data_IF_344068851313
#
_entry.id   IF_344068851313
#
_cell.length_a   1.000
_cell.length_b   1.000
_cell.length_c   1.000
_cell.angle_alpha   90.00
_cell.angle_beta   90.00
_cell.angle_gamma   90.00
#
_symmetry.space_group_name_H-M   'P 1'
#
loop_
_entity.id
_entity.type
_entity.pdbx_description
1 polymer ?
#
# COMPACT_ATOMS: atom_id res chain seq x y z
N UNK A 1 8.27 -11.66 -36.10
CA UNK A 1 8.70 -10.54 -35.17
C UNK A 1 8.21 -10.79 -34.08
N UNK A 2 8.51 -11.12 -33.10
CA UNK A 2 7.49 -11.27 -31.94
C UNK A 2 7.88 -10.10 -30.75
N UNK A 3 6.69 -9.30 -30.25
CA UNK A 3 7.24 -8.05 -29.84
C UNK A 3 6.87 -8.55 -28.44
N UNK A 4 7.38 -7.56 -27.29
CA UNK A 4 7.25 -7.36 -26.00
C UNK A 4 7.12 -9.24 -24.93
N UNK A 5 7.22 -9.31 -23.77
CA UNK A 5 7.07 -10.00 -23.32
C UNK A 5 5.57 -10.77 -22.95
N UNK A 6 5.11 -10.35 -23.30
CA UNK A 6 3.58 -10.46 -22.90
C UNK A 6 2.85 -10.41 -21.46
N UNK A 7 3.80 -9.49 -20.34
CA UNK A 7 3.86 -9.28 -19.11
C UNK A 7 3.09 -8.03 -19.02
N UNK A 8 2.04 -7.92 -18.54
CA UNK A 8 0.93 -6.76 -18.40
C UNK A 8 1.39 -6.36 -16.05
N UNK A 9 0.94 -5.51 -15.96
CA UNK A 9 1.14 -4.76 -14.75
C UNK A 9 0.28 -3.86 -14.15
N UNK A 10 -1.23 -4.43 -13.15
CA UNK A 10 -1.33 -4.03 -12.56
C UNK A 10 -1.01 -3.70 -10.97
N UNK A 11 -0.90 -2.30 -10.54
CA UNK A 11 -0.77 -1.73 -9.05
C UNK A 11 -2.17 -1.02 -8.63
N UNK A 12 -2.12 -1.57 -7.39
CA UNK A 12 -3.26 -1.20 -6.52
C UNK A 12 -2.70 0.02 -5.21
N UNK A 13 -3.01 0.72 -4.71
CA UNK A 13 -2.73 2.11 -3.89
C UNK A 13 -3.98 1.26 -2.44
N UNK A 14 -3.11 1.50 -1.74
CA UNK A 14 -4.01 1.54 -0.29
C UNK A 14 -3.74 2.64 0.82
N UNK A 15 -4.41 3.24 1.59
CA UNK A 15 -4.02 4.36 2.33
C UNK A 15 -2.87 3.49 3.72
N UNK A 16 -2.18 4.25 3.87
CA UNK A 16 -1.35 3.51 5.02
C UNK A 16 -1.07 4.80 5.94
N UNK A 17 -1.44 4.23 7.27
CA UNK A 17 -1.00 5.49 8.66
C UNK A 17 -0.22 3.98 9.66
N UNK A 18 -0.05 4.77 10.73
CA UNK A 18 0.81 4.58 11.53
C UNK A 18 0.43 5.03 12.82
N UNK A 19 0.92 4.15 14.26
CA UNK A 19 0.65 4.89 15.48
C UNK A 19 2.15 4.64 15.51
N UNK A 20 2.59 6.25 16.37
CA UNK A 20 4.04 6.22 17.19
C UNK A 20 3.76 6.21 19.06
N UNK A 21 4.51 5.15 19.63
CA UNK A 21 4.94 5.51 20.97
C UNK A 21 6.38 5.96 21.29
N UNK A 22 6.33 6.98 21.45
CA UNK A 22 7.24 8.28 21.60
C UNK A 22 8.09 7.94 23.01
N UNK A 23 9.40 7.79 22.21
CA UNK A 23 10.24 7.91 23.91
C UNK A 23 10.41 8.84 24.90
N UNK A 24 9.95 9.02 26.37
CA UNK A 24 10.40 10.23 27.11
C UNK A 24 11.72 10.61 26.73
N UNK A 25 11.98 11.77 27.73
CA UNK A 25 13.69 12.51 27.80
C UNK A 25 14.62 11.48 28.50
N UNK A 26 13.77 10.52 29.19
CA UNK A 26 15.19 9.13 29.70
C UNK A 26 14.89 8.06 28.48
N UNK A 27 14.27 7.60 27.58
CA UNK A 27 14.10 6.76 26.79
C UNK A 27 13.16 5.93 27.12
N UNK A 28 12.35 6.18 27.48
CA UNK A 28 11.31 5.21 27.84
C UNK A 28 10.15 5.31 27.26
N UNK A 29 9.51 4.48 26.66
CA UNK A 29 8.26 4.62 25.52
C UNK A 29 7.01 5.03 26.52
N UNK A 30 6.19 6.32 26.17
CA UNK A 30 5.08 6.61 26.26
C UNK A 30 3.99 5.51 26.57
N UNK A 31 2.91 5.51 27.39
CA UNK A 31 1.88 4.48 27.12
C UNK A 31 0.76 4.94 26.27
N UNK A 32 0.76 6.43 25.79
CA UNK A 32 -0.31 6.57 24.68
C UNK A 32 0.59 6.68 23.41
N UNK A 33 -0.18 6.47 22.49
CA UNK A 33 0.62 6.47 20.67
C UNK A 33 0.06 7.62 20.61
N UNK A 34 0.26 8.29 19.59
CA UNK A 34 0.45 9.69 18.29
C UNK A 34 -0.07 8.49 17.30
N UNK A 35 -1.31 9.29 16.73
CA UNK A 35 -1.56 8.72 15.49
C UNK A 35 -0.77 9.64 14.50
N UNK A 36 0.18 8.95 13.52
CA UNK A 36 1.02 9.19 12.10
C UNK A 36 0.39 9.01 10.55
N UNK A 37 -0.12 10.04 10.38
CA UNK A 37 -0.40 10.20 8.79
C UNK A 37 0.36 9.48 7.72
N UNK A 38 -0.65 9.63 6.76
CA UNK A 38 0.23 9.10 5.25
C UNK A 38 1.68 10.37 5.28
N UNK A 39 1.41 11.43 5.23
CA UNK A 39 2.26 12.55 5.45
C UNK A 39 3.62 12.00 6.26
N UNK A 40 3.26 11.75 7.60
CA UNK A 40 3.70 11.82 8.57
C UNK A 40 4.89 10.43 8.53
N UNK A 41 4.92 9.92 7.62
CA UNK A 41 5.32 8.43 7.82
C UNK A 41 6.03 8.68 6.50
N UNK A 42 6.49 9.49 5.80
CA UNK A 42 7.42 9.39 4.51
C UNK A 42 8.86 9.57 4.77
N UNK A 43 8.61 10.48 5.71
CA UNK A 43 10.25 10.04 6.72
C UNK A 43 11.01 8.70 6.83
N UNK A 44 9.90 7.70 7.25
CA UNK A 44 10.06 6.40 6.97
C UNK A 44 10.19 5.63 6.16
N UNK A 45 9.77 6.09 5.28
CA UNK A 45 9.54 4.83 3.84
C UNK A 45 10.80 3.91 3.82
N UNK A 46 12.02 4.09 3.98
CA UNK A 46 13.08 3.11 3.26
C UNK A 46 12.54 1.82 4.68
N UNK A 47 12.54 1.94 6.09
CA UNK A 47 12.31 1.26 7.82
C UNK A 47 10.77 0.40 7.10
N UNK A 48 9.85 1.28 6.26
CA UNK A 48 8.38 0.71 6.36
C UNK A 48 8.67 -0.35 5.02
N UNK A 49 9.23 0.34 3.96
CA UNK A 49 9.35 -0.91 2.91
C UNK A 49 10.01 -2.22 3.22
N UNK A 50 10.97 -1.95 4.33
CA UNK A 50 11.72 -3.17 4.86
C UNK A 50 11.02 -3.90 5.62
N UNK A 51 9.81 -3.59 6.47
CA UNK A 51 9.01 -4.19 7.26
C UNK A 51 8.25 -4.63 6.81
N UNK A 52 8.00 -4.05 5.40
CA UNK A 52 6.46 -4.66 4.52
C UNK A 52 7.16 -6.02 3.78
N UNK A 53 8.27 -5.87 3.30
CA UNK A 53 9.06 -7.11 2.70
C UNK A 53 9.91 -7.98 3.39
N UNK A 54 10.31 -8.08 4.67
CA UNK A 54 10.17 -8.75 5.59
C UNK A 54 8.66 -9.58 5.99
N UNK A 55 7.98 -9.35 6.24
CA UNK A 55 6.78 -10.03 6.40
C UNK A 55 6.29 -10.78 4.88
N UNK A 56 6.11 -9.99 4.09
CA UNK A 56 6.20 -10.40 2.65
C UNK A 56 6.91 -12.34 2.33
N UNK A 57 8.18 -12.10 2.69
CA UNK A 57 8.81 -13.23 2.66
C UNK A 57 8.68 -14.03 3.37
N UNK A 58 7.81 -13.95 4.75
CA UNK A 58 7.53 -15.35 5.21
C UNK A 58 6.36 -15.78 5.20
N UNK A 59 6.03 -14.87 4.00
CA UNK A 59 4.34 -15.35 3.56
C UNK A 59 4.45 -16.45 1.96
N UNK A 60 3.94 -17.64 2.39
CA UNK A 60 3.15 -18.52 0.94
C UNK A 60 4.42 -19.00 -0.10
N UNK A 61 6.00 -18.96 1.04
CA UNK A 61 7.37 -19.38 0.40
C UNK A 61 7.27 -19.23 -1.50
N UNK A 62 7.28 -20.12 -1.91
CA UNK A 62 8.01 -19.77 -3.34
C UNK A 62 6.65 -19.27 -4.14
N UNK A 63 5.27 -19.51 -3.58
CA UNK A 63 4.18 -18.82 -4.10
C UNK A 63 3.71 -17.12 -3.72
N UNK A 64 4.27 -16.89 -2.97
CA UNK A 64 3.85 -15.50 -2.13
C UNK A 64 2.78 -15.67 -1.76
N UNK A 65 2.37 -14.03 -2.34
CA UNK A 65 0.01 -13.72 -1.78
C UNK A 65 -0.30 -14.56 -3.03
N UNK A 66 0.22 -14.89 -3.69
CA UNK A 66 -0.48 -16.11 -4.96
C UNK A 66 -1.61 -17.26 -4.09
N UNK A 67 -1.22 -17.42 -3.48
CA UNK A 67 -1.78 -18.75 -2.42
C UNK A 67 -2.96 -18.20 -1.96
N UNK A 68 -3.60 -16.87 -1.70
CA UNK A 68 -5.00 -16.48 -1.31
C UNK A 68 -5.99 -15.65 -2.68
N UNK A 69 -5.47 -16.33 -3.94
CA UNK A 69 -5.76 -16.27 -5.11
C UNK A 69 -7.15 -17.72 -5.03
N UNK A 70 -8.55 -17.54 -4.91
CA UNK A 70 -9.36 -18.28 -4.98
C UNK A 70 -9.64 -19.00 -6.25
N UNK A 71 -9.99 -17.97 -7.46
CA UNK A 71 -9.96 -18.41 -8.74
C UNK A 71 -9.23 -18.62 -9.52
N UNK A 72 -9.35 -20.38 -9.52
CA UNK A 72 -7.82 -21.31 -9.98
C UNK A 72 -7.87 -20.18 -11.75
N UNK A 73 -8.56 -19.86 -12.36
CA UNK A 73 -7.74 -19.66 -13.86
C UNK A 73 -7.10 -17.99 -13.93
N UNK A 74 -7.72 -17.39 -12.54
CA UNK A 74 -7.13 -16.07 -12.36
C UNK A 74 -5.67 -16.24 -11.83
N UNK A 75 -5.35 -16.83 -10.37
CA UNK A 75 -4.17 -17.39 -10.25
C UNK A 75 -2.90 -18.53 -11.52
N UNK A 76 -3.92 -18.76 -12.19
CA UNK A 76 -2.61 -19.12 -13.82
C UNK A 76 -2.21 -17.84 -14.47
N UNK A 77 -3.13 -16.60 -14.14
CA UNK A 77 -2.31 -15.46 -14.92
C UNK A 77 -1.98 -14.56 -13.90
N UNK A 78 -1.85 -14.99 -12.80
CA UNK A 78 -0.60 -14.05 -11.99
C UNK A 78 0.78 -14.88 -11.39
N UNK A 79 1.71 -13.98 -11.72
CA UNK A 79 3.34 -14.25 -11.67
C UNK A 79 3.63 -14.23 -10.56
N UNK A 80 3.41 -12.82 -9.98
CA UNK A 80 3.71 -12.42 -8.88
C UNK A 80 2.83 -11.04 -8.03
N UNK A 81 2.56 -11.16 -6.60
CA UNK A 81 1.75 -10.05 -5.93
C UNK A 81 3.01 -9.76 -5.21
N UNK A 82 3.56 -8.46 -4.99
CA UNK A 82 4.32 -7.86 -4.37
C UNK A 82 3.85 -6.86 -3.54
N UNK A 83 3.76 -6.63 -1.96
CA UNK A 83 3.12 -5.77 -1.55
C UNK A 83 4.55 -5.36 -1.22
N UNK A 84 4.71 -3.68 -0.95
CA UNK A 84 5.77 -2.51 -0.98
C UNK A 84 4.99 -1.22 -0.26
N UNK A 85 5.50 0.18 0.11
CA UNK A 85 5.13 1.20 -0.08
C UNK A 85 5.83 2.38 -0.83
N UNK A 86 4.98 2.89 -1.43
CA UNK A 86 5.31 4.33 -2.58
C UNK A 86 5.23 5.76 -2.10
N UNK A 87 5.64 6.84 -2.28
CA UNK A 87 5.45 8.45 -1.98
C UNK A 87 4.80 8.25 -3.27
N UNK A 88 3.83 8.95 -2.99
CA UNK A 88 2.78 9.82 -3.92
C UNK A 88 1.89 11.04 -3.10
N UNK A 89 1.86 12.49 -3.89
CA UNK A 89 1.64 13.42 -3.63
C UNK A 89 2.03 13.74 -1.92
N UNK A 90 2.86 13.42 -1.63
CA UNK A 90 3.84 13.99 -0.12
C UNK A 90 2.59 13.11 0.98
N UNK A 91 2.53 11.74 0.44
CA UNK A 91 2.37 11.08 1.18
C UNK A 91 2.53 9.12 0.73
N UNK A 92 2.44 8.77 2.13
CA UNK A 92 2.89 7.36 1.83
C UNK A 92 1.54 5.99 1.75
N UNK A 93 1.60 5.74 1.06
CA UNK A 93 0.43 5.04 0.35
C UNK A 93 1.42 3.27 0.24
N UNK A 94 0.44 2.58 0.79
CA UNK A 94 0.61 0.79 0.63
C UNK A 94 0.26 0.56 -0.70
N UNK A 95 1.28 0.03 -1.66
CA UNK A 95 1.21 -0.85 -2.73
C UNK A 95 0.72 -1.86 -2.65
N UNK A 96 0.33 -2.65 -3.83
CA UNK A 96 -0.05 -4.26 -4.47
C UNK A 96 0.50 -3.98 -5.97
N UNK A 97 2.06 -4.33 -6.27
CA UNK A 97 2.12 -4.94 -7.32
C UNK A 97 1.83 -6.22 -7.88
N UNK A 98 1.08 -6.23 -9.04
CA UNK A 98 0.63 -7.87 -9.46
C UNK A 98 1.00 -7.92 -10.89
N UNK A 99 1.85 -8.79 -11.30
CA UNK A 99 2.15 -9.59 -12.43
C UNK A 99 1.48 -10.46 -12.99
N UNK A 100 1.08 -9.69 -14.23
CA UNK A 100 0.35 -11.31 -15.19
C UNK A 100 0.98 -11.61 -17.05
N UNK A 101 0.46 -12.69 -16.63
CA UNK A 101 0.79 -13.10 -17.81
C UNK A 101 0.24 -12.76 -19.57
N UNK A 102 -0.84 -12.44 -19.04
CA UNK A 102 -2.36 -11.77 -19.77
C UNK A 102 -2.43 -10.59 -19.53
N UNK A 103 -3.79 -9.67 -20.05
CA UNK A 103 -4.44 -8.80 -19.69
C UNK A 103 -5.60 -9.22 -18.58
N UNK A 104 -5.58 -8.31 -17.28
CA UNK A 104 -6.37 -8.14 -16.57
C UNK A 104 -7.90 -7.13 -16.89
N UNK A 105 -8.74 -8.42 -16.41
CA UNK A 105 -9.91 -7.81 -17.07
C UNK A 105 -10.79 -6.88 -15.75
N UNK A 106 -11.44 -6.29 -16.00
CA UNK A 106 -12.23 -5.28 -15.12
C UNK A 106 -12.76 -6.21 -13.40
N UNK A 107 -13.32 -7.81 -14.04
CA UNK A 107 -14.12 -7.94 -13.04
C UNK A 107 -12.64 -9.25 -12.15
N UNK A 108 -11.53 -9.07 -12.92
CA UNK A 108 -10.61 -9.82 -12.88
C UNK A 108 -9.93 -8.57 -11.24
N UNK A 109 -9.19 -7.78 -11.83
CA UNK A 109 -9.12 -6.09 -11.08
C UNK A 109 -9.66 -6.41 -9.92
N UNK A 110 -11.16 -6.27 -9.75
CA UNK A 110 -12.16 -6.09 -8.51
C UNK A 110 -12.09 -7.24 -7.96
N UNK A 111 -11.86 -8.21 -8.21
CA UNK A 111 -11.65 -10.01 -7.81
C UNK A 111 -9.99 -9.76 -6.78
N UNK A 112 -9.13 -8.71 -7.35
CA UNK A 112 -7.59 -8.75 -7.05
C UNK A 112 -7.69 -7.66 -5.57
N UNK A 113 -8.27 -6.69 -5.92
CA UNK A 113 -8.70 -5.59 -5.13
C UNK A 113 -9.14 -5.91 -3.49
N UNK A 114 -10.44 -6.82 -3.97
CA UNK A 114 -11.19 -7.57 -2.65
C UNK A 114 -10.43 -8.59 -2.13
N UNK A 115 -9.44 -9.50 -3.19
CA UNK A 115 -8.55 -10.29 -2.06
C UNK A 115 -7.60 -9.67 -1.32
N UNK A 116 -7.11 -8.15 -1.76
CA UNK A 116 -6.13 -7.10 -1.67
C UNK A 116 -6.36 -6.87 -0.11
N UNK A 117 -7.77 -6.41 0.20
CA UNK A 117 -8.53 -5.72 1.26
C UNK A 117 -8.87 -6.97 2.09
N UNK A 118 -8.73 -8.22 2.36
CA UNK A 118 -9.18 -9.08 2.57
C UNK A 118 -7.42 -9.59 3.52
N UNK A 119 -6.11 -9.27 2.89
CA UNK A 119 -5.37 -9.47 3.43
C UNK A 119 -4.71 -8.29 4.67
N UNK A 120 -5.33 -7.18 3.85
CA UNK A 120 -5.07 -5.84 4.28
C UNK A 120 -5.69 -6.17 5.73
N UNK A 121 -7.06 -6.51 6.07
CA UNK A 121 -8.03 -6.88 7.21
C UNK A 121 -7.66 -7.96 8.08
N UNK A 122 -6.59 -9.33 7.18
CA UNK A 122 -6.77 -10.58 7.68
C UNK A 122 -4.91 -10.21 8.37
N UNK A 123 -4.53 -12.01 7.88
CA UNK A 123 -3.47 -12.32 8.02
C UNK A 123 -1.65 -10.99 7.47
N UNK A 124 -1.73 -10.80 6.36
CA UNK A 124 -0.85 -9.91 6.15
C UNK A 124 -0.83 -8.47 7.28
N UNK A 125 -2.30 -7.99 7.01
CA UNK A 125 -2.24 -6.92 7.65
C UNK A 125 -1.65 -6.96 9.52
N UNK A 126 -2.54 -8.06 9.90
CA UNK A 126 -2.50 -8.37 11.86
C UNK A 126 -0.86 -8.37 11.53
N UNK A 127 0.20 -9.08 10.57
CA UNK A 127 1.47 -9.38 11.18
C UNK A 127 2.62 -8.16 10.65
N UNK A 128 1.88 -6.79 9.72
CA UNK A 128 2.31 -5.61 9.60
C UNK A 128 2.01 -5.42 10.99
N UNK A 129 0.79 -5.33 11.12
CA UNK A 129 0.64 -4.62 13.16
C UNK A 129 1.25 -4.95 13.72
N UNK A 130 1.57 -6.19 14.12
CA UNK A 130 2.69 -6.73 14.64
C UNK A 130 4.07 -6.28 14.49
N UNK A 131 4.17 -5.95 13.41
CA UNK A 131 5.98 -5.70 12.93
C UNK A 131 6.59 -4.18 13.56
N UNK A 132 7.27 -4.14 14.65
CA UNK A 132 7.46 -2.84 15.12
C UNK A 132 8.79 -2.31 14.70
N UNK A 133 8.66 -1.32 14.57
CA UNK A 133 9.69 -0.37 13.66
C UNK A 133 10.37 0.62 14.45
N UNK A 134 11.54 0.26 15.20
CA UNK A 134 12.47 1.22 16.28
C UNK A 134 13.04 2.41 15.39
N UNK A 135 12.80 3.53 15.85
CA UNK A 135 13.24 5.29 15.06
C UNK A 135 13.56 5.88 16.30
N UNK A 136 14.53 6.46 16.25
CA UNK A 136 14.98 7.54 17.32
C UNK A 136 13.62 8.48 18.03
N UNK A 137 12.72 8.55 17.35
CA UNK A 137 11.42 9.10 18.61
C UNK A 137 10.88 8.60 19.22
N UNK A 138 10.67 7.10 19.00
CA UNK A 138 9.93 5.75 19.83
C UNK A 138 9.93 4.60 18.79
N UNK A 139 8.60 3.77 19.08
CA UNK A 139 8.39 2.51 17.89
C UNK A 139 7.16 3.24 16.98
N UNK A 140 7.21 2.54 16.14
CA UNK A 140 6.22 2.85 14.77
C UNK A 140 5.54 1.70 14.84
N UNK A 141 4.28 1.62 14.56
CA UNK A 141 3.11 0.23 14.53
C UNK A 141 2.64 0.71 13.12
N UNK A 142 2.24 0.05 11.80
CA UNK A 142 1.55 0.31 10.66
C UNK A 142 0.62 -0.53 10.68
N UNK A 143 -0.64 1.04 10.08
CA UNK A 143 -2.05 0.20 9.88
C UNK A 143 -1.79 0.60 8.44
N UNK A 144 -1.93 -0.83 7.74
CA UNK A 144 -2.19 -0.80 6.65
C UNK A 144 -4.02 -1.18 6.27
N UNK A 145 -4.66 -0.65 6.97
CA UNK A 145 -6.15 -0.53 7.02
C UNK A 145 -6.71 0.40 8.23
N UNK A 146 -8.05 0.66 8.19
CA UNK A 146 -9.00 1.63 8.95
C UNK A 146 -10.29 1.65 8.44
N UNK A 147 -10.98 1.90 9.79
CA UNK A 147 -12.23 2.09 9.06
C UNK A 147 -13.15 3.11 8.76
N UNK A 148 -12.16 3.68 8.64
CA UNK A 148 -12.62 5.47 7.31
C UNK A 148 -13.53 5.27 6.58
N UNK A 149 -14.35 5.93 6.50
CA UNK A 149 -15.22 5.74 5.16
C UNK A 149 -14.21 6.89 3.84
N UNK A 150 -13.16 7.61 4.42
CA UNK A 150 -11.76 7.59 3.28
C UNK A 150 -11.03 6.03 2.88
N UNK A 151 -11.14 4.99 3.76
CA UNK A 151 -10.21 4.00 3.19
C UNK A 151 -10.26 3.51 1.94
N UNK A 152 -9.91 3.87 0.88
CA UNK A 152 -10.72 3.49 -0.71
C UNK A 152 -8.80 2.53 -1.12
N UNK A 153 -9.12 1.34 -1.97
CA UNK A 153 -8.38 0.93 -2.85
C UNK A 153 -8.93 1.35 -3.78
N UNK A 154 -7.44 1.88 -4.49
CA UNK A 154 -7.56 2.65 -6.18
C UNK A 154 -6.45 1.87 -6.95
N UNK A 155 -6.77 1.46 -8.16
CA UNK A 155 -5.68 1.30 -9.37
C UNK A 155 -5.01 2.64 -9.14
N UNK A 156 -3.65 2.39 -9.89
CA UNK A 156 -2.68 3.57 -9.64
C UNK A 156 -2.86 4.29 -10.94
N UNK A 157 -3.60 4.06 -12.23
CA UNK A 157 -4.09 4.81 -12.90
C UNK A 157 -5.36 5.63 -12.90
N UNK A 158 -6.16 5.43 -11.85
CA UNK A 158 -7.46 6.10 -11.35
C UNK A 158 -7.06 7.43 -10.04
N UNK A 159 -6.16 6.96 -9.30
CA UNK A 159 -5.27 7.62 -8.30
C UNK A 159 -4.64 8.61 -8.58
N UNK A 160 -3.93 8.49 -9.49
CA UNK A 160 -2.38 9.64 -10.37
C UNK A 160 -3.77 10.63 -11.36
N UNK A 161 -5.08 9.97 -11.68
CA UNK A 161 -5.71 10.64 -12.47
C UNK A 161 -6.77 12.09 -12.23
N UNK A 162 -7.09 11.06 -11.03
CA UNK A 162 -7.83 12.44 -9.85
C UNK A 162 -7.27 13.37 -9.23
N UNK A 163 -5.72 13.27 -9.48
CA UNK A 163 -4.93 14.41 -9.15
C UNK A 163 -4.59 15.17 -9.99
N UNK A 164 -4.39 14.64 -11.08
CA UNK A 164 -4.15 15.51 -12.68
C UNK A 164 -5.44 16.49 -12.49
N UNK A 165 -6.87 15.79 -12.39
CA UNK A 165 -7.62 16.79 -12.58
C UNK A 165 -7.46 17.97 -11.37
N UNK A 166 -7.49 17.74 -10.40
CA UNK A 166 -7.29 18.42 -8.89
C UNK A 166 -6.02 19.47 -9.44
N UNK A 167 -4.99 19.91 -9.84
CA UNK A 167 -4.51 20.41 -10.42
C UNK A 167 -4.58 21.78 -11.44
N UNK A 168 -5.34 21.07 -12.39
CA UNK A 168 -5.76 21.47 -13.04
C UNK A 168 -7.15 23.02 -12.65
N UNK A 169 -7.80 22.63 -11.81
CA UNK A 169 -9.17 23.58 -11.06
C UNK A 169 -8.23 24.65 -10.50
N UNK A 170 -7.22 23.89 -9.43
CA UNK A 170 -6.16 25.43 -8.71
C UNK A 170 -5.76 26.10 -9.89
N UNK A 171 -5.40 25.47 -10.84
CA UNK A 171 -4.34 26.29 -11.45
C UNK A 171 -5.83 27.67 -12.96
N UNK A 172 -6.87 27.05 -12.61
CA UNK A 172 -8.13 27.90 -13.12
C UNK A 172 -8.86 28.96 -12.01
N UNK A 173 -8.79 28.75 -10.64
CA UNK A 173 -9.28 29.60 -9.31
C UNK A 173 -7.92 30.31 -9.66
N UNK A 174 -7.36 30.33 -9.70
CA UNK A 174 -6.46 31.54 -9.40
C UNK A 174 -5.40 32.35 -10.86
N UNK A 175 -5.95 32.07 -11.48
CA UNK A 175 -5.94 32.89 -13.01
C UNK A 175 -7.14 33.72 -13.12
N UNK A 176 -8.11 33.77 -12.04
CA UNK A 176 -9.22 34.87 -12.06
C UNK A 176 -9.63 36.33 -11.01
N UNK A 177 -8.10 36.38 -10.68
CA UNK A 177 -7.80 38.11 -9.87
C UNK A 177 -6.71 38.43 -11.04
N UNK A 178 -7.83 38.90 -11.47
CA UNK A 178 -7.06 40.39 -11.86
C UNK A 178 -8.12 41.60 -12.39
#
# INVERSE_FOLDING_TARGET
>A
MYGSDGITVLRVFSPLTGDIYKKDEVGKLQVKYEQMPMEGLCDYLQDIQQAIQCEYLEIGGANGMTVYLEQKNLKRKILTMIPSAELWDNRLWSVLEIRSTETITKEEEAALIDMWEKQLTGDFGDRILLHTISTDQGELYLNLWNDSEEFVICPEAELKRTHSMNGIEEMQLTGLQM
#
